data_IF_097353100611
#
_entry.id   IF_097353100611
#
_cell.length_a   1.000
_cell.length_b   1.000
_cell.length_c   1.000
_cell.angle_alpha   90.00
_cell.angle_beta   90.00
_cell.angle_gamma   90.00
#
_symmetry.space_group_name_H-M   'P 1'
#
loop_
_entity.id
_entity.type
_entity.pdbx_description
1 polymer ?
#
# COMPACT_ATOMS: atom_id res chain seq x y z
N UNK A 1 -21.60 -0.45 -17.23
CA UNK A 1 -21.64 0.19 -15.90
C UNK A 1 -21.99 1.54 -15.95
N UNK A 2 -23.01 1.77 -14.81
CA UNK A 2 -23.70 3.23 -15.02
C UNK A 2 -22.86 3.96 -13.97
N UNK A 3 -22.07 5.19 -14.15
CA UNK A 3 -21.50 5.86 -13.45
C UNK A 3 -22.49 7.31 -12.69
N UNK A 4 -22.33 7.50 -11.97
CA UNK A 4 -23.33 8.77 -11.31
C UNK A 4 -21.96 9.72 -11.13
N UNK A 5 -21.50 10.44 -12.08
CA UNK A 5 -21.12 11.74 -11.61
C UNK A 5 -20.97 13.00 -10.96
N UNK A 6 -21.95 13.40 -9.73
CA UNK A 6 -22.52 14.02 -9.12
C UNK A 6 -22.03 15.45 -8.62
N UNK A 7 -20.28 14.97 -8.64
CA UNK A 7 -19.22 16.47 -8.11
C UNK A 7 -18.29 16.25 -9.51
N UNK A 8 -18.31 15.80 -10.73
CA UNK A 8 -17.59 15.78 -11.37
C UNK A 8 -18.63 16.69 -12.85
N UNK A 9 -17.43 17.49 -13.26
CA UNK A 9 -18.37 18.30 -14.37
C UNK A 9 -17.53 17.55 -15.95
N UNK A 10 -18.64 17.43 -17.00
CA UNK A 10 -18.30 16.42 -18.10
C UNK A 10 -17.14 16.78 -19.06
N UNK A 11 -16.25 17.92 -18.92
CA UNK A 11 -15.18 18.33 -19.30
C UNK A 11 -14.15 17.00 -18.66
N UNK A 12 -13.93 17.62 -17.39
CA UNK A 12 -13.19 17.23 -16.55
C UNK A 12 -13.65 15.41 -16.70
N UNK A 13 -14.44 14.90 -16.42
CA UNK A 13 -14.42 13.13 -16.24
C UNK A 13 -13.94 13.14 -18.28
N UNK A 14 -13.98 13.39 -18.95
CA UNK A 14 -13.72 13.34 -20.45
C UNK A 14 -12.08 13.08 -20.32
N UNK A 15 -11.73 14.53 -20.19
CA UNK A 15 -10.18 14.85 -19.21
C UNK A 15 -9.65 13.41 -18.56
N UNK A 16 -10.18 12.80 -18.20
CA UNK A 16 -9.61 11.68 -16.82
C UNK A 16 -9.87 10.50 -17.47
N UNK A 17 -11.01 10.22 -18.40
CA UNK A 17 -11.29 8.83 -19.47
C UNK A 17 -9.94 9.31 -20.42
N UNK A 18 -9.93 10.32 -21.44
CA UNK A 18 -8.58 10.20 -22.46
C UNK A 18 -6.97 9.55 -21.72
N UNK A 19 -6.97 10.08 -20.45
CA UNK A 19 -6.28 9.65 -20.06
C UNK A 19 -5.58 7.52 -19.43
N UNK A 20 -6.86 7.94 -18.41
CA UNK A 20 -6.93 6.44 -18.21
C UNK A 20 -7.20 5.42 -19.58
N UNK A 21 -7.87 5.51 -20.56
CA UNK A 21 -8.29 4.83 -21.63
C UNK A 21 -7.11 5.04 -22.38
N UNK A 22 -5.67 5.56 -22.48
CA UNK A 22 -4.80 5.93 -23.19
C UNK A 22 -5.02 5.82 -24.66
N UNK A 23 -5.70 7.01 -25.12
CA UNK A 23 -6.11 6.81 -26.84
C UNK A 23 -7.25 6.45 -26.74
N UNK A 24 -7.30 5.12 -26.49
CA UNK A 24 -8.71 4.10 -26.79
C UNK A 24 -9.70 4.83 -26.54
N UNK A 25 -10.70 3.84 -27.47
CA UNK A 25 -12.32 4.71 -27.44
C UNK A 25 -12.97 3.85 -25.77
N UNK A 26 -13.96 4.98 -25.52
CA UNK A 26 -14.58 4.69 -24.31
C UNK A 26 -15.06 3.25 -24.62
N UNK A 27 -15.93 2.08 -24.08
CA UNK A 27 -16.44 1.00 -23.74
C UNK A 27 -18.16 1.53 -23.84
N UNK A 28 -18.84 1.09 -25.00
CA UNK A 28 -19.85 1.25 -25.78
C UNK A 28 -21.05 1.01 -24.35
N UNK A 29 -20.50 0.46 -23.50
CA UNK A 29 -21.28 -0.25 -21.83
C UNK A 29 -21.12 0.47 -20.90
N UNK A 30 -20.59 1.77 -21.08
CA UNK A 30 -20.03 2.82 -20.02
C UNK A 30 -21.16 4.05 -20.46
N UNK A 31 -21.92 3.87 -19.23
CA UNK A 31 -22.88 5.05 -19.36
C UNK A 31 -22.54 5.88 -18.23
N UNK A 32 -22.50 7.50 -18.12
CA UNK A 32 -22.28 8.76 -17.33
C UNK A 32 -23.67 9.74 -17.02
N UNK A 33 -23.82 9.90 -15.93
CA UNK A 33 -25.15 10.21 -16.01
C UNK A 33 -24.23 11.51 -14.63
N UNK A 34 -24.50 13.15 -15.08
CA UNK A 34 -23.93 14.10 -14.41
C UNK A 34 -25.09 14.74 -13.32
N UNK A 35 -26.23 14.05 -13.41
CA UNK A 35 -27.35 14.85 -12.52
C UNK A 35 -28.40 13.68 -12.22
N UNK A 36 -28.40 13.37 -10.58
CA UNK A 36 -29.80 12.59 -10.07
C UNK A 36 -30.37 13.11 -9.18
N UNK A 37 -31.48 12.69 -9.14
CA UNK A 37 -32.31 12.97 -7.78
C UNK A 37 -31.76 12.88 -6.48
N UNK A 38 -32.19 12.90 -5.26
CA UNK A 38 -32.20 12.26 -3.47
C UNK A 38 -32.90 10.97 -3.82
N UNK A 39 -32.40 10.11 -2.50
CA UNK A 39 -33.42 9.29 -2.05
C UNK A 39 -34.28 10.07 -1.77
N UNK A 40 -35.66 9.32 -1.94
CA UNK A 40 -37.23 9.37 -1.37
C UNK A 40 -37.41 10.72 -2.62
N UNK A 41 -36.86 11.05 -3.38
CA UNK A 41 -37.10 12.21 -4.54
C UNK A 41 -36.96 11.55 -5.46
N UNK A 42 -37.22 10.44 -6.17
CA UNK A 42 -37.39 9.84 -7.27
C UNK A 42 -36.19 8.71 -8.05
N UNK A 43 -35.01 8.87 -6.99
CA UNK A 43 -33.77 8.72 -7.42
C UNK A 43 -33.91 7.07 -7.80
N UNK A 44 -34.19 6.18 -7.11
CA UNK A 44 -34.64 4.67 -7.32
C UNK A 44 -35.78 4.56 -8.30
N UNK A 45 -36.57 4.92 -8.46
CA UNK A 45 -37.65 5.30 -9.50
C UNK A 45 -36.74 5.49 -11.14
N UNK A 46 -36.31 6.28 -11.32
CA UNK A 46 -35.45 7.07 -12.51
C UNK A 46 -34.11 6.00 -12.38
N UNK A 47 -33.49 5.42 -11.67
CA UNK A 47 -32.31 4.51 -11.84
C UNK A 47 -33.17 2.99 -12.34
N UNK A 48 -34.50 2.55 -11.50
CA UNK A 48 -35.25 1.39 -11.95
C UNK A 48 -35.64 1.66 -13.85
N UNK A 49 -36.41 2.50 -14.09
CA UNK A 49 -36.21 2.82 -15.45
C UNK A 49 -35.56 2.92 -16.32
N UNK A 50 -34.08 3.20 -15.82
CA UNK A 50 -33.10 3.28 -16.69
C UNK A 50 -32.24 1.75 -16.60
N UNK A 51 -32.66 1.12 -15.78
CA UNK A 51 -31.65 -0.26 -15.82
C UNK A 51 -32.41 -1.23 -16.32
N UNK A 52 -33.92 -1.00 -16.53
CA UNK A 52 -35.44 -1.69 -17.47
C UNK A 52 -34.77 -1.41 -19.13
N UNK A 53 -34.32 -0.33 -19.37
CA UNK A 53 -34.20 -0.10 -20.61
C UNK A 53 -32.29 -0.46 -20.89
N UNK A 54 -31.71 -0.90 -19.70
CA UNK A 54 -30.00 -1.47 -20.53
C UNK A 54 -29.67 -2.73 -19.22
N UNK A 55 -30.50 -3.38 -19.61
CA UNK A 55 -30.37 -4.81 -18.70
C UNK A 55 -28.74 -5.39 -18.75
N UNK A 56 -27.88 -4.50 -19.69
CA UNK A 56 -26.66 -5.77 -19.07
C UNK A 56 -25.57 -4.40 -18.00
N UNK A 57 -26.12 -3.83 -17.48
CA UNK A 57 -25.48 -2.76 -16.76
C UNK A 57 -25.81 -3.32 -15.45
N UNK A 58 -24.47 -4.20 -14.64
CA UNK A 58 -24.11 -5.09 -13.78
C UNK A 58 -23.97 -3.92 -12.22
N UNK A 59 -23.61 -3.06 -12.46
CA UNK A 59 -22.50 -1.61 -11.98
C UNK A 59 -22.90 -0.27 -12.06
N UNK A 60 -23.24 -0.12 -10.90
CA UNK A 60 -23.99 1.22 -10.33
C UNK A 60 -22.87 2.18 -9.64
N UNK A 61 -21.78 3.09 -10.08
CA UNK A 61 -21.05 4.05 -8.90
C UNK A 61 -21.74 5.17 -8.96
N UNK A 62 -22.18 5.25 -7.29
CA UNK A 62 -22.60 6.80 -7.63
C UNK A 62 -21.42 7.49 -6.45
N UNK A 63 -20.53 8.79 -7.19
CA UNK A 63 -20.05 9.75 -6.80
C UNK A 63 -20.59 11.02 -6.28
N UNK A 64 -20.68 11.36 -5.21
CA UNK A 64 -20.65 10.71 -4.06
C UNK A 64 -22.00 10.57 -3.66
N UNK A 65 -21.78 9.45 -1.95
CA UNK A 65 -23.38 9.87 -1.08
C UNK A 65 -23.87 11.11 -0.85
N UNK A 66 -23.02 11.88 -0.43
CA UNK A 66 -23.52 12.73 -0.41
C UNK A 66 -24.47 13.87 -1.10
N UNK A 67 -24.35 13.44 -2.42
CA UNK A 67 -25.16 14.13 -3.63
C UNK A 67 -26.60 13.45 -3.21
N UNK A 68 -27.01 12.37 -3.18
CA UNK A 68 -28.28 11.81 -3.14
C UNK A 68 -28.74 11.40 -1.97
N UNK A 69 -27.64 11.69 -0.53
CA UNK A 69 -28.26 11.42 0.77
C UNK A 69 -29.68 12.49 0.80
N UNK A 70 -30.48 11.45 1.59
CA UNK A 70 -31.86 12.56 1.73
C UNK A 70 -32.05 13.72 2.55
N UNK A 71 -32.56 14.80 2.55
CA UNK A 71 -32.72 15.95 3.55
C UNK A 71 -32.70 15.12 5.04
N UNK A 72 -31.76 16.16 5.77
CA UNK A 72 -32.23 15.32 7.28
C UNK A 72 -33.64 16.46 7.89
N UNK A 73 -34.08 15.45 8.48
CA UNK A 73 -35.24 15.94 8.92
C UNK A 73 -34.88 16.34 10.81
N UNK A 74 -35.88 17.09 10.98
CA UNK A 74 -35.33 18.21 12.20
C UNK A 74 -35.58 16.86 13.20
N UNK A 75 -34.76 16.39 14.19
CA UNK A 75 -34.81 15.07 15.55
C UNK A 75 -34.73 14.10 15.13
N UNK A 76 -34.68 13.77 14.06
CA UNK A 76 -34.20 12.45 13.39
C UNK A 76 -32.41 11.92 13.74
N UNK A 77 -32.26 10.73 14.48
CA UNK A 77 -31.23 10.32 14.89
C UNK A 77 -30.24 9.91 13.43
N UNK A 78 -28.84 10.35 13.31
CA UNK A 78 -28.42 10.13 11.86
C UNK A 78 -27.98 8.65 11.96
N UNK A 79 -27.70 8.13 12.75
CA UNK A 79 -27.22 6.48 12.67
C UNK A 79 -28.89 6.09 12.13
N UNK A 80 -29.99 6.45 12.43
CA UNK A 80 -30.82 5.41 12.16
C UNK A 80 -31.46 6.10 10.43
N UNK A 81 -31.50 7.28 10.40
CA UNK A 81 -31.44 7.93 9.18
C UNK A 81 -30.39 7.14 8.04
N UNK A 82 -29.13 7.06 8.27
CA UNK A 82 -28.30 6.45 7.72
C UNK A 82 -28.41 5.20 7.55
N UNK A 83 -28.84 4.38 8.10
CA UNK A 83 -29.12 2.87 7.91
C UNK A 83 -30.02 2.55 7.32
N UNK A 84 -31.30 3.56 7.70
CA UNK A 84 -32.35 3.33 6.55
C UNK A 84 -32.05 3.34 5.12
N UNK A 85 -31.64 4.90 4.33
CA UNK A 85 -31.30 4.65 3.40
C UNK A 85 -30.43 3.87 2.69
N UNK A 86 -29.29 3.35 3.10
CA UNK A 86 -28.48 2.65 3.23
C UNK A 86 -29.24 1.17 2.63
N UNK A 87 -30.11 0.70 3.82
CA UNK A 87 -31.06 -0.96 3.46
C UNK A 87 -32.04 -0.50 1.92
N UNK A 88 -32.47 0.71 1.66
CA UNK A 88 -32.91 0.84 0.60
C UNK A 88 -31.88 1.03 -0.75
N UNK A 89 -31.05 1.09 -0.96
CA UNK A 89 -30.12 1.02 -1.83
C UNK A 89 -29.54 -0.31 -1.63
N UNK A 90 -29.66 -0.98 -0.61
CA UNK A 90 -29.18 -2.38 -0.56
C UNK A 90 -30.57 -3.34 -0.98
N UNK A 91 -31.51 -3.05 -0.60
CA UNK A 91 -32.53 -3.47 -1.45
C UNK A 91 -32.96 -3.75 -2.68
N UNK A 92 -32.69 -2.22 -3.22
CA UNK A 92 -32.61 -1.96 -4.90
C UNK A 92 -31.72 -2.96 -5.91
N UNK A 93 -30.52 -2.30 -4.88
CA UNK A 93 -29.36 -3.69 -5.20
C UNK A 93 -29.73 -5.03 -5.84
N UNK A 94 -30.23 -5.84 -4.50
CA UNK A 94 -30.51 -7.10 -4.51
C UNK A 94 -31.68 -7.50 -5.23
N UNK A 95 -32.94 -7.04 -5.04
CA UNK A 95 -34.08 -7.42 -6.22
C UNK A 95 -33.55 -6.95 -7.57
N UNK A 96 -32.34 -6.39 -7.95
CA UNK A 96 -31.98 -6.19 -9.88
C UNK A 96 -30.80 -7.13 -9.55
N UNK A 97 -30.32 -7.77 -9.05
CA UNK A 97 -29.34 -8.18 -8.81
C UNK A 97 -27.63 -7.48 -9.55
N UNK A 98 -27.92 -6.55 -9.21
CA UNK A 98 -26.54 -5.42 -8.87
C UNK A 98 -25.67 -5.34 -7.96
N UNK A 99 -24.43 -4.56 -8.29
CA UNK A 99 -23.75 -3.84 -7.45
C UNK A 99 -23.50 -2.40 -7.44
N UNK A 100 -23.88 -1.70 -6.31
CA UNK A 100 -24.21 -0.35 -6.12
C UNK A 100 -22.68 0.02 -5.27
N UNK A 101 -21.97 0.52 -6.14
CA UNK A 101 -20.54 1.44 -5.19
C UNK A 101 -20.87 2.89 -5.05
N UNK A 102 -20.85 2.42 -3.48
CA UNK A 102 -20.97 4.17 -2.90
C UNK A 102 -19.77 4.56 -2.72
N UNK A 103 -19.35 6.11 -3.47
CA UNK A 103 -17.92 6.75 -3.15
C UNK A 103 -18.54 7.91 -1.92
N UNK A 104 -17.42 7.85 -0.75
CA UNK A 104 -18.04 8.95 0.14
C UNK A 104 -16.53 9.25 0.56
N UNK A 105 -16.71 10.53 1.36
CA UNK A 105 -15.55 10.94 2.31
C UNK A 105 -15.18 11.11 3.26
N UNK A 106 -13.98 10.68 3.64
CA UNK A 106 -13.19 9.85 5.24
C UNK A 106 -13.65 11.48 5.83
N UNK A 107 -13.42 11.28 7.19
CA UNK A 107 -13.56 12.84 8.04
C UNK A 107 -11.83 13.25 7.72
N UNK A 108 -12.05 15.12 8.16
CA UNK A 108 -11.08 15.67 8.55
C UNK A 108 -10.11 14.94 9.91
N UNK A 109 -10.70 14.74 10.71
CA UNK A 109 -10.26 13.84 12.21
C UNK A 109 -9.55 12.46 11.75
N UNK A 110 -8.67 12.36 11.41
CA UNK A 110 -8.09 10.43 11.40
C UNK A 110 -8.35 9.99 12.90
N UNK A 111 -8.90 8.98 13.02
CA UNK A 111 -8.49 7.99 13.81
C UNK A 111 -7.32 7.50 13.68
N UNK A 112 -6.12 7.31 14.32
CA UNK A 112 -4.48 6.64 13.68
C UNK A 112 -5.13 5.10 14.04
N UNK A 113 -5.84 4.96 14.85
CA UNK A 113 -5.90 3.58 15.29
C UNK A 113 -6.77 2.53 14.28
N UNK A 114 -7.42 2.97 13.61
CA UNK A 114 -8.94 2.64 13.30
C UNK A 114 -9.06 2.96 11.79
N UNK A 115 -8.60 2.85 10.67
CA UNK A 115 -8.62 3.65 9.66
C UNK A 115 -10.27 3.66 9.23
N UNK A 116 -11.15 2.49 9.61
CA UNK A 116 -12.60 2.45 9.31
C UNK A 116 -13.23 3.34 10.24
N UNK A 117 -13.19 3.35 10.89
CA UNK A 117 -13.95 4.85 12.07
C UNK A 117 -13.29 6.45 11.19
N UNK A 118 -12.67 6.08 10.58
CA UNK A 118 -12.68 7.58 9.12
C UNK A 118 -13.61 7.76 8.60
N UNK A 119 -14.69 7.00 8.22
CA UNK A 119 -15.64 7.24 7.05
C UNK A 119 -16.58 8.38 8.05
N UNK A 120 -16.84 8.77 6.86
CA UNK A 120 -17.82 10.17 7.56
C UNK A 120 -18.92 9.91 7.29
N UNK A 121 -19.85 10.26 8.35
CA UNK A 121 -21.08 9.47 8.91
C UNK A 121 -21.16 8.82 10.16
N UNK A 122 -22.41 8.22 10.04
CA UNK A 122 -22.67 7.27 10.86
C UNK A 122 -21.93 5.58 10.77
N UNK A 123 -21.64 4.72 11.75
CA UNK A 123 -21.97 3.51 11.71
C UNK A 123 -22.22 2.54 11.02
N UNK A 124 -24.03 3.11 11.17
CA UNK A 124 -24.87 2.67 10.06
C UNK A 124 -24.99 2.47 8.54
N UNK A 125 -23.79 3.59 8.03
CA UNK A 125 -23.43 3.56 7.05
C UNK A 125 -22.05 2.39 6.56
N UNK A 126 -21.32 1.96 7.58
CA UNK A 126 -20.73 0.32 7.27
C UNK A 126 -21.58 -0.68 7.50
N UNK A 127 -22.19 -0.61 8.30
CA UNK A 127 -23.34 -1.94 8.89
C UNK A 127 -24.00 -2.00 7.97
N UNK A 128 -24.37 -1.46 7.05
CA UNK A 128 -25.55 -1.91 6.22
C UNK A 128 -24.44 -2.22 4.48
N UNK A 129 -23.23 -2.12 4.67
CA UNK A 129 -22.75 -2.49 3.23
C UNK A 129 -22.01 -3.80 3.36
N UNK A 130 -21.77 -4.67 2.44
CA UNK A 130 -21.40 -6.02 1.98
C UNK A 130 -19.88 -6.26 2.13
N UNK A 131 -19.37 -4.87 1.39
CA UNK A 131 -17.97 -4.81 1.25
C UNK A 131 -17.42 -3.26 1.48
N UNK A 132 -16.21 -2.95 2.64
CA UNK A 132 -16.20 -1.62 2.79
C UNK A 132 -14.46 -1.46 2.12
N UNK A 133 -14.06 -0.47 1.38
CA UNK A 133 -12.67 -0.03 0.76
C UNK A 133 -12.68 1.40 1.11
N UNK A 134 -11.23 1.15 2.29
CA UNK A 134 -10.68 2.53 2.53
C UNK A 134 -9.74 3.09 1.95
N UNK A 135 -9.50 4.37 1.41
CA UNK A 135 -8.54 4.52 0.67
C UNK A 135 -7.84 5.77 1.40
N UNK A 136 -6.39 5.41 2.60
CA UNK A 136 -6.03 6.01 3.27
C UNK A 136 -4.87 6.69 2.76
N UNK A 137 -4.69 8.34 2.56
CA UNK A 137 -3.11 8.88 2.69
C UNK A 137 -2.69 9.94 3.81
N UNK A 138 -1.61 9.57 3.91
CA UNK A 138 -1.55 10.08 5.38
C UNK A 138 -1.07 11.00 5.05
N UNK A 139 -0.84 12.05 3.91
CA UNK A 139 -0.18 13.50 3.14
C UNK A 139 -1.23 13.35 1.87
N UNK A 140 -1.75 14.93 1.50
CA UNK A 140 -2.20 14.99 0.16
C UNK A 140 -0.87 15.36 -0.78
N UNK A 141 0.17 15.12 -0.32
CA UNK A 141 1.53 15.37 -1.49
C UNK A 141 2.11 13.91 -1.79
N UNK A 142 1.86 12.69 -1.05
CA UNK A 142 1.74 11.41 -0.95
C UNK A 142 1.47 10.99 -2.37
N UNK A 143 2.37 9.92 -3.30
CA UNK A 143 2.05 9.31 -4.35
C UNK A 143 1.58 7.94 -3.73
N UNK A 144 1.58 7.95 -2.56
CA UNK A 144 1.42 6.10 -1.95
C UNK A 144 -0.24 6.46 -1.15
N UNK A 145 -0.68 5.03 -1.29
CA UNK A 145 -1.98 5.49 -0.34
C UNK A 145 -2.08 3.75 0.51
N UNK A 146 -2.76 3.68 1.84
CA UNK A 146 -3.87 2.07 2.00
C UNK A 146 -4.48 1.76 1.61
N UNK A 147 -4.52 1.32 1.14
CA UNK A 147 -5.54 0.39 0.44
C UNK A 147 -5.81 -0.74 1.17
N UNK A 148 -7.59 -0.58 2.63
CA UNK A 148 -7.94 -1.68 2.96
C UNK A 148 -9.44 -1.82 2.71
N UNK A 149 -9.64 -3.08 2.64
CA UNK A 149 -10.85 -3.88 2.25
C UNK A 149 -11.37 -4.31 3.51
N UNK A 150 -12.44 -4.73 3.80
CA UNK A 150 -13.23 -6.03 4.56
C UNK A 150 -14.58 -5.94 4.46
N UNK A 151 -15.26 -6.92 4.89
CA UNK A 151 -16.64 -7.14 4.23
C UNK A 151 -17.50 -8.52 4.78
N UNK A 152 -18.45 -8.76 4.39
CA UNK A 152 -18.91 -10.44 4.83
C UNK A 152 -18.50 -11.49 4.56
N UNK A 153 -18.59 -11.42 3.59
CA UNK A 153 -17.98 -12.93 2.86
C UNK A 153 -16.65 -12.58 2.01
N UNK A 154 -16.01 -11.81 2.44
CA UNK A 154 -14.20 -11.54 1.82
C UNK A 154 -13.41 -11.20 2.81
N UNK A 155 -12.45 -11.88 2.21
CA UNK A 155 -11.19 -11.99 3.28
C UNK A 155 -10.38 -10.21 3.43
N UNK A 156 -10.44 -9.77 4.84
CA UNK A 156 -9.65 -8.41 4.93
C UNK A 156 -8.50 -8.51 4.12
N UNK A 157 -7.90 -7.43 3.36
CA UNK A 157 -7.12 -7.02 2.67
C UNK A 157 -6.26 -5.99 3.22
N UNK A 158 -5.03 -5.65 3.43
CA UNK A 158 -4.24 -4.19 3.21
C UNK A 158 -3.47 -4.76 2.15
N UNK A 159 -2.98 -3.35 1.75
CA UNK A 159 -2.25 -3.42 0.64
C UNK A 159 -1.26 -1.77 0.66
N UNK A 160 -0.63 -1.58 -0.35
CA UNK A 160 0.10 -0.22 -0.72
C UNK A 160 -0.26 -0.04 -1.88
N UNK A 161 -0.92 1.47 -2.53
CA UNK A 161 -0.87 1.66 -3.87
C UNK A 161 -0.46 2.72 -4.14
N UNK A 162 0.16 3.27 -5.56
CA UNK A 162 0.42 4.24 -5.65
C UNK A 162 0.00 4.89 -6.57
N UNK A 163 -0.23 6.04 -6.95
CA UNK A 163 -0.56 6.49 -7.49
C UNK A 163 -0.16 6.81 -8.94
N UNK A 164 -0.27 6.27 -10.65
CA UNK A 164 0.20 6.66 -11.59
C UNK A 164 -0.38 8.00 -12.52
N UNK A 165 0.16 8.94 -12.23
CA UNK A 165 -0.15 10.27 -12.49
C UNK A 165 -0.08 10.83 -14.06
N UNK A 166 1.19 9.78 -14.32
CA UNK A 166 0.63 9.66 -16.65
C UNK A 166 -0.29 8.96 -16.85
N UNK A 167 -0.60 7.95 -16.38
CA UNK A 167 -1.90 7.10 -16.38
C UNK A 167 -3.21 7.21 -15.78
N UNK A 168 -3.10 8.52 -14.91
CA UNK A 168 -4.32 9.18 -14.05
C UNK A 168 -5.13 7.59 -13.17
N UNK A 169 -4.41 6.64 -13.11
CA UNK A 169 -4.78 5.58 -11.96
C UNK A 169 -3.82 5.23 -10.92
N UNK A 170 -4.48 3.91 -10.47
CA UNK A 170 -4.16 3.69 -8.36
C UNK A 170 -3.15 2.03 -9.24
N UNK A 171 -1.96 1.99 -8.68
CA UNK A 171 -1.34 0.74 -8.93
C UNK A 171 -1.13 -0.38 -7.59
N UNK A 172 -0.90 -1.34 -7.36
CA UNK A 172 -1.03 -1.95 -6.40
C UNK A 172 0.30 -2.11 -6.49
N UNK A 173 0.92 -2.22 -5.37
CA UNK A 173 2.24 -2.22 -4.85
C UNK A 173 2.22 -3.34 -3.89
N UNK A 174 1.52 -4.08 -3.06
CA UNK A 174 1.90 -5.28 -2.66
C UNK A 174 1.80 -4.20 -0.83
N UNK A 175 1.85 -5.72 -0.09
CA UNK A 175 1.63 -5.06 1.38
C UNK A 175 2.69 -4.44 2.09
N UNK A 176 2.53 -3.74 3.28
CA UNK A 176 3.28 -2.64 3.81
C UNK A 176 4.59 -3.02 4.01
N UNK A 177 4.65 -4.74 4.67
CA UNK A 177 5.67 -5.29 5.12
C UNK A 177 6.74 -6.15 3.70
N UNK A 178 5.87 -6.49 2.78
CA UNK A 178 6.92 -6.29 1.51
C UNK A 178 7.80 -5.25 0.44
N UNK A 179 7.10 -4.17 0.85
CA UNK A 179 8.11 -2.60 0.53
C UNK A 179 8.98 -2.43 1.68
N UNK A 180 8.50 -2.84 2.53
CA UNK A 180 9.71 -2.13 3.72
C UNK A 180 10.59 -3.52 3.84
N UNK A 181 10.27 -4.83 3.56
CA UNK A 181 11.41 -5.45 3.14
C UNK A 181 12.54 -5.01 1.75
N UNK A 182 11.82 -5.22 0.75
CA UNK A 182 11.87 -4.36 -0.69
C UNK A 182 13.18 -3.15 0.01
N UNK A 183 12.01 -2.16 0.07
CA UNK A 183 13.31 -0.78 0.51
C UNK A 183 14.71 -1.86 1.68
N UNK A 184 14.65 -2.18 2.28
CA UNK A 184 15.74 -2.54 3.30
C UNK A 184 17.00 -3.28 2.74
N UNK A 185 16.53 -3.87 1.25
CA UNK A 185 16.91 -4.71 0.79
C UNK A 185 17.69 -3.75 -0.53
N UNK A 186 17.30 -3.07 -1.23
CA UNK A 186 17.46 -1.80 -1.96
C UNK A 186 18.81 -0.56 -0.89
N UNK A 187 18.39 -0.56 0.22
CA UNK A 187 19.52 0.41 1.50
C UNK A 187 20.80 -0.82 1.29
N UNK A 188 20.67 -1.87 1.55
CA UNK A 188 21.52 -2.79 1.29
C UNK A 188 22.16 -2.85 0.55
N UNK A 189 21.80 -3.00 -0.97
CA UNK A 189 22.60 -3.46 -2.05
C UNK A 189 23.19 -1.78 -2.32
N UNK A 190 22.69 -0.53 -2.16
CA UNK A 190 23.39 0.72 -2.21
C UNK A 190 24.50 1.40 -1.18
N UNK A 191 23.99 0.43 -0.03
CA UNK A 191 25.27 0.91 0.80
C UNK A 191 26.88 1.01 0.58
N UNK A 192 27.50 1.98 1.12
CA UNK A 192 28.97 1.94 0.36
C UNK A 192 29.98 0.95 0.94
N UNK A 193 29.59 0.80 2.15
CA UNK A 193 30.42 -0.13 3.06
C UNK A 193 29.87 -1.95 2.42
N UNK A 194 28.60 -2.07 1.98
CA UNK A 194 28.73 -3.23 1.38
C UNK A 194 29.51 -3.95 -0.01
N UNK A 195 29.18 -2.75 -1.02
CA UNK A 195 29.85 -2.33 -1.95
C UNK A 195 31.57 -2.35 -1.79
N UNK A 196 32.20 -1.83 -0.70
CA UNK A 196 33.59 -1.84 -0.85
C UNK A 196 33.79 -3.48 -0.42
N UNK A 197 33.18 -3.96 1.13
CA UNK A 197 33.47 -5.06 0.94
C UNK A 197 33.36 -6.15 0.51
N UNK A 198 32.55 -6.05 -0.76
CA UNK A 198 32.22 -7.20 -1.35
C UNK A 198 33.50 -7.21 -2.19
N UNK A 199 33.98 -5.97 -3.20
CA UNK A 199 35.14 -5.81 -3.59
C UNK A 199 36.61 -6.42 -2.73
N UNK A 200 36.63 -6.40 -1.59
CA UNK A 200 37.91 -7.00 -1.04
C UNK A 200 37.93 -7.92 -0.82
N UNK A 201 36.76 -8.73 -0.45
CA UNK A 201 36.36 -10.19 -0.29
C UNK A 201 37.01 -10.77 -1.15
N UNK A 202 36.27 -10.31 -2.97
CA UNK A 202 36.86 -10.69 -3.87
C UNK A 202 38.04 -10.68 -3.80
N UNK A 203 38.63 -9.94 -4.30
CA UNK A 203 40.25 -9.48 -3.74
C UNK A 203 41.20 -10.08 -2.78
N UNK A 204 40.28 -10.90 -1.63
CA UNK A 204 41.13 -11.25 -0.97
C UNK A 204 40.81 -12.70 -0.67
N UNK A 205 40.50 -13.38 -1.75
CA UNK A 205 39.64 -15.14 -1.55
C UNK A 205 38.68 -15.37 -0.73
N UNK A 206 37.94 -14.60 -0.68
CA UNK A 206 36.84 -14.30 0.21
C UNK A 206 37.13 -13.84 1.78
N UNK A 207 38.26 -13.65 2.03
CA UNK A 207 38.36 -12.66 3.29
C UNK A 207 38.99 -11.53 3.46
N UNK A 208 38.76 -10.27 4.48
CA UNK A 208 39.39 -9.35 5.15
C UNK A 208 40.00 -9.00 6.00
N UNK A 209 40.74 -8.52 6.48
CA UNK A 209 41.26 -8.16 7.92
C UNK A 209 42.05 -6.49 7.65
N UNK A 210 41.53 -5.64 8.43
CA UNK A 210 42.04 -4.47 8.80
C UNK A 210 41.20 -3.20 9.39
N UNK A 211 42.39 -2.40 9.70
CA UNK A 211 41.50 -1.30 10.88
C UNK A 211 40.65 -0.55 10.52
N UNK A 212 39.38 0.16 11.09
CA UNK A 212 38.73 1.46 10.65
C UNK A 212 39.24 2.12 9.57
N UNK A 213 40.91 2.53 9.73
CA UNK A 213 41.46 3.29 8.93
C UNK A 213 41.31 3.11 7.21
N UNK A 214 42.15 1.73 7.30
CA UNK A 214 42.02 1.05 6.05
C UNK A 214 40.89 0.98 5.40
N UNK A 215 39.58 0.78 6.10
CA UNK A 215 38.21 0.24 5.46
C UNK A 215 37.84 1.65 5.00
N UNK A 216 38.04 2.74 5.73
CA UNK A 216 37.80 3.86 5.25
C UNK A 216 38.20 4.09 3.66
N UNK A 217 39.37 4.38 3.92
CA UNK A 217 41.13 4.65 2.65
C UNK A 217 40.34 3.77 1.60
N UNK A 218 39.71 2.54 1.73
CA UNK A 218 39.16 1.30 0.70
C UNK A 218 37.91 1.89 0.14
N UNK A 219 36.93 2.33 1.21
CA UNK A 219 35.30 2.97 0.52
C UNK A 219 35.57 4.23 -0.46
N UNK A 220 36.98 4.77 -0.31
CA UNK A 220 37.10 6.18 -1.00
C UNK A 220 37.47 5.61 -2.53
N UNK A 221 38.20 4.38 -2.00
CA UNK A 221 39.16 4.24 -3.25
C UNK A 221 38.29 3.06 -4.26
N UNK A 222 36.89 2.30 -3.61
CA UNK A 222 35.98 1.26 -4.29
C UNK A 222 34.46 1.60 -4.58
N UNK A 223 34.16 2.07 -3.34
CA UNK A 223 32.53 3.23 -3.51
C UNK A 223 32.87 4.78 -3.58
N UNK A 224 34.28 5.34 -3.82
CA UNK A 224 34.03 6.93 -4.36
C UNK A 224 33.62 7.64 -3.41
N UNK A 225 33.23 6.77 -2.19
CA UNK A 225 32.77 8.04 -1.04
C UNK A 225 33.30 7.24 0.00
N UNK A 226 33.61 8.76 1.52
CA UNK A 226 33.50 7.93 2.35
C UNK A 226 32.11 7.32 3.22
N UNK A 227 32.71 5.88 3.66
CA UNK A 227 31.95 5.71 4.48
C UNK A 227 31.23 5.47 5.93
N UNK A 228 31.46 6.42 5.91
CA UNK A 228 30.90 6.65 7.70
C UNK A 228 31.82 8.34 8.11
N UNK A 229 30.78 9.44 8.71
CA UNK A 229 31.72 10.49 9.10
C UNK A 229 33.28 10.27 10.38
N UNK A 230 33.00 9.49 10.96
CA UNK A 230 34.35 9.36 11.39
C UNK A 230 34.39 7.31 11.86
N UNK A 231 35.16 7.16 12.50
CA UNK A 231 35.72 5.46 12.74
C UNK A 231 34.84 4.82 14.11
N UNK A 232 34.11 5.89 14.73
CA UNK A 232 32.89 5.25 15.75
C UNK A 232 31.80 5.04 14.62
N UNK A 233 31.10 5.51 14.16
CA UNK A 233 30.10 5.70 13.62
C UNK A 233 30.63 4.77 12.50
N UNK A 234 31.62 4.45 11.62
CA UNK A 234 32.00 3.16 10.82
C UNK A 234 31.65 1.74 11.61
N UNK A 235 32.28 2.05 12.56
CA UNK A 235 32.18 0.82 13.50
C UNK A 235 30.36 0.42 13.85
N UNK A 236 29.70 1.14 14.12
CA UNK A 236 28.12 1.61 14.11
C UNK A 236 27.77 0.31 13.36
N UNK A 237 27.45 1.43 12.03
CA UNK A 237 26.95 0.69 10.98
C UNK A 237 27.56 -0.07 10.20
N UNK A 238 28.69 -0.65 10.44
CA UNK A 238 29.04 -2.50 9.65
C UNK A 238 28.28 -3.45 11.25
N UNK A 239 28.08 -3.10 12.32
CA UNK A 239 27.07 -3.79 13.24
C UNK A 239 25.78 -3.64 12.78
N UNK A 240 25.09 -2.60 12.70
CA UNK A 240 24.01 -2.56 12.09
C UNK A 240 23.81 -3.37 10.53
N UNK A 241 24.57 -3.39 10.12
CA UNK A 241 24.56 -4.34 8.92
C UNK A 241 24.81 -5.88 8.57
N UNK A 242 25.39 -6.27 9.91
CA UNK A 242 25.81 -7.58 10.53
C UNK A 242 24.52 -8.93 9.67
N UNK A 243 23.23 -8.35 10.50
CA UNK A 243 22.23 -9.34 10.06
C UNK A 243 21.59 -9.44 8.58
N UNK A 244 21.86 -8.52 8.17
CA UNK A 244 21.75 -8.18 6.45
C UNK A 244 23.18 -8.82 5.77
N UNK A 245 24.86 -8.52 6.10
CA UNK A 245 25.56 -9.20 5.38
C UNK A 245 25.88 -10.67 5.54
N UNK A 246 25.13 -11.27 6.28
CA UNK A 246 24.96 -12.52 6.42
C UNK A 246 23.89 -12.90 5.70
N UNK A 247 22.84 -12.76 6.13
CA UNK A 247 21.38 -13.42 4.76
C UNK A 247 21.32 -12.91 3.69
N UNK A 248 22.38 -12.04 3.36
CA UNK A 248 22.42 -11.43 1.63
C UNK A 248 23.84 -12.46 1.00
N UNK A 249 24.98 -11.98 1.72
CA UNK A 249 26.15 -11.89 1.10
C UNK A 249 26.74 -13.37 1.65
N UNK A 250 26.04 -13.62 2.64
CA UNK A 250 27.00 -14.78 3.89
C UNK A 250 28.20 -14.23 4.59
N UNK A 251 28.11 -13.40 4.77
CA UNK A 251 29.46 -12.71 5.55
C UNK A 251 29.53 -12.37 6.73
N UNK A 252 30.32 -13.29 7.32
CA UNK A 252 30.47 -12.89 8.70
C UNK A 252 31.44 -12.13 9.12
N UNK A 253 31.28 -11.61 9.60
CA UNK A 253 31.50 -9.83 10.74
C UNK A 253 32.02 -10.47 12.24
N UNK A 254 33.57 -10.10 12.65
CA UNK A 254 33.61 -9.99 14.22
C UNK A 254 34.77 -8.96 14.36
N UNK A 255 35.56 -8.26 15.54
CA UNK A 255 36.02 -7.47 15.45
C UNK A 255 37.30 -7.94 16.84
N UNK A 256 38.34 -7.05 16.74
CA UNK A 256 39.37 -7.46 18.54
C UNK A 256 39.79 -6.00 18.59
N UNK A 257 39.82 -5.45 19.65
CA UNK A 257 40.42 -4.68 20.06
C UNK A 257 41.73 -4.35 20.79
N UNK A 258 42.31 -4.02 19.66
CA UNK A 258 43.56 -3.68 20.44
C UNK A 258 44.00 -2.19 20.41
N UNK A 259 44.14 -1.79 22.07
CA UNK A 259 44.47 -0.89 22.75
C UNK A 259 44.60 0.35 21.73
N UNK A 260 45.82 1.07 21.82
CA UNK A 260 45.96 2.57 20.91
C UNK A 260 45.79 2.53 19.36
N UNK A 261 45.56 0.65 18.46
CA UNK A 261 45.60 0.81 17.30
C UNK A 261 44.17 0.88 16.80
N UNK A 262 43.46 1.15 17.91
CA UNK A 262 41.51 1.12 17.61
C UNK A 262 41.09 -0.52 17.21
N UNK A 263 40.09 -0.44 16.49
CA UNK A 263 39.45 -1.77 16.45
C UNK A 263 40.09 -2.36 15.29
N UNK A 264 40.32 -3.73 14.94
CA UNK A 264 40.41 -4.31 13.73
C UNK A 264 38.97 -5.23 13.45
N UNK A 265 38.83 -4.86 11.94
CA UNK A 265 37.43 -5.36 11.57
C UNK A 265 38.17 -6.51 10.39
N UNK A 266 37.50 -7.90 11.16
CA UNK A 266 37.63 -9.31 10.08
C UNK A 266 36.11 -9.32 9.54
N UNK A 267 36.44 -9.90 8.46
CA UNK A 267 35.32 -10.05 7.05
C UNK A 267 35.36 -11.42 6.61
N UNK A 268 34.54 -12.41 6.76
CA UNK A 268 34.76 -13.87 5.76
C UNK A 268 33.56 -14.54 5.34
N UNK A 269 33.68 -14.60 3.69
CA UNK A 269 32.65 -15.01 3.04
C UNK A 269 32.48 -16.42 3.06
N UNK A 270 31.55 -17.26 3.79
CA UNK A 270 31.55 -18.47 3.62
C UNK A 270 30.69 -19.14 2.95
N UNK A 271 31.24 -19.65 1.78
CA UNK A 271 30.76 -21.03 0.52
C UNK A 271 29.59 -21.38 1.86
N UNK A 272 28.24 -21.59 1.01
CA UNK A 272 27.46 -22.62 1.25
C UNK A 272 27.57 -23.56 0.13
N UNK A 273 27.91 -24.26 0.80
CA UNK A 273 27.88 -25.90 -0.05
C UNK A 273 26.65 -25.88 0.13
N UNK A 274 26.07 -26.17 -1.41
CA UNK A 274 24.54 -26.42 -1.75
C UNK A 274 24.32 -27.92 -1.33
N UNK A 275 25.53 -28.86 -0.82
CA UNK A 275 25.11 -30.64 -0.12
C UNK A 275 25.16 -30.76 1.49
N UNK A 276 25.09 -29.54 2.44
CA UNK A 276 24.44 -29.45 3.12
C UNK A 276 22.96 -29.53 3.81
N UNK A 277 22.42 -30.90 4.33
CA UNK A 277 21.24 -30.44 4.53
C UNK A 277 20.93 -29.61 6.14
N UNK A 278 19.61 -28.92 5.78
CA UNK A 278 19.48 -27.63 6.37
C UNK A 278 19.29 -28.84 7.89
N UNK A 279 19.98 -27.32 8.84
CA UNK A 279 19.74 -28.32 10.12
C UNK A 279 18.46 -28.33 10.69
N UNK A 280 17.61 -29.27 11.57
CA UNK A 280 16.51 -29.53 11.34
C UNK A 280 15.90 -28.69 12.93
N UNK A 281 16.53 -27.73 12.95
CA UNK A 281 16.38 -26.61 14.24
C UNK A 281 15.75 -25.41 13.54
N UNK A 282 16.00 -25.41 12.49
CA UNK A 282 15.24 -24.42 11.49
C UNK A 282 13.36 -24.54 11.05
N UNK A 283 13.60 -25.96 11.37
CA UNK A 283 11.99 -26.33 10.73
C UNK A 283 11.01 -26.43 12.10
N UNK A 284 11.39 -25.99 13.32
CA UNK A 284 10.46 -25.79 14.06
C UNK A 284 9.90 -24.63 14.66
N UNK A 285 10.71 -23.38 13.68
CA UNK A 285 10.12 -22.34 14.12
C UNK A 285 8.43 -22.07 12.99
N UNK A 286 8.66 -22.43 12.53
CA UNK A 286 7.50 -22.79 11.20
C UNK A 286 5.90 -23.11 11.43
N UNK A 287 6.28 -23.83 12.35
CA UNK A 287 5.16 -24.78 12.99
C UNK A 287 3.59 -24.16 14.05
N UNK A 288 4.20 -22.75 13.97
CA UNK A 288 3.32 -22.74 15.34
C UNK A 288 2.48 -21.44 15.30
N UNK A 289 2.18 -20.73 13.92
CA UNK A 289 1.52 -19.93 13.63
C UNK A 289 -0.13 -20.65 12.85
N UNK A 290 -0.58 -21.64 13.37
CA UNK A 290 -1.55 -22.05 12.78
C UNK A 290 -2.69 -22.52 14.02
N UNK A 291 -3.11 -22.11 14.41
CA UNK A 291 -4.72 -22.24 15.19
C UNK A 291 -5.26 -20.91 15.52
#
# INVERSE_FOLDING_TARGET
TLYLALEDGKSRMQTRLRRLLEGRPAPANMHVMFQAQRLGEGLLETLGEYLDANPDIHLVCIDTLSKIKPKAKPFENAYDADYDYMGRLKAFADSRGICVLLVHHTRKSKNPEDSFDNINGSTGILGAADFTIVLDKQSRMDDEAGFLLTGRDIEQCERVIRFDKARCRWVMQGTAAQLAAQRRVAEYEAEPIVKTLRVLLQQGDGTWSGYSKNLMEMGQRYAHTELAPNLQMLSKRIQELQPMLWERDTIRYWYNSNGNAGRKHNFRQERIDNNASVPVSAQLSLRHNYH
#
